data_IF_922944641435
#
_entry.id   IF_922944641435
#
_cell.length_a   1.000
_cell.length_b   1.000
_cell.length_c   1.000
_cell.angle_alpha   90.00
_cell.angle_beta   90.00
_cell.angle_gamma   90.00
#
_symmetry.space_group_name_H-M   'P 1'
#
loop_
_entity.id
_entity.type
_entity.pdbx_description
1 polymer ?
#
# COMPACT_ATOMS: atom_id res chain seq x y z
N UNK A 1 11.16 -24.15 -3.18
CA UNK A 1 11.16 -23.08 -3.17
C UNK A 1 10.53 -22.26 -2.64
N UNK A 2 10.46 -21.23 -1.72
CA UNK A 2 9.70 -20.89 -1.24
C UNK A 2 8.14 -20.00 -2.15
N UNK A 3 7.06 -19.92 -1.60
CA UNK A 3 5.81 -19.87 -2.49
C UNK A 3 5.60 -17.89 -1.31
N UNK A 4 5.75 -17.51 -2.65
CA UNK A 4 4.96 -15.87 -2.16
C UNK A 4 3.76 -15.59 -3.05
N UNK A 5 2.79 -14.94 -1.97
CA UNK A 5 1.25 -14.02 -2.54
C UNK A 5 1.64 -12.59 -2.39
N UNK A 6 1.43 -12.27 -3.60
CA UNK A 6 1.24 -10.40 -3.58
C UNK A 6 -0.32 -9.78 -3.94
N UNK A 7 -0.90 -9.49 -3.03
CA UNK A 7 -2.21 -9.07 -2.87
C UNK A 7 -1.67 -7.55 -3.40
N UNK A 8 -2.65 -7.02 -4.69
CA UNK A 8 -2.65 -5.70 -4.99
C UNK A 8 -1.39 -5.56 -6.12
N UNK A 9 -1.28 -6.79 -6.59
CA UNK A 9 -0.32 -6.85 -7.94
C UNK A 9 -0.32 -6.43 -8.93
N UNK A 10 -1.37 -5.42 -9.54
CA UNK A 10 -1.38 -4.94 -10.55
C UNK A 10 -1.45 -2.63 -10.05
N UNK A 11 -1.12 -2.96 -8.64
CA UNK A 11 -0.73 -1.52 -8.46
C UNK A 11 0.87 -1.02 -8.82
N UNK A 12 1.11 0.44 -8.50
CA UNK A 12 2.67 0.79 -8.74
C UNK A 12 3.63 -0.04 -8.28
N UNK A 13 3.34 -0.09 -6.53
CA UNK A 13 4.49 -0.88 -5.84
C UNK A 13 4.12 -2.05 -6.59
N UNK A 14 2.93 -2.72 -6.60
CA UNK A 14 2.99 -3.85 -6.95
C UNK A 14 3.84 -4.90 -8.24
N UNK A 15 3.39 -3.79 -8.94
CA UNK A 15 4.32 -4.55 -10.32
C UNK A 15 5.30 -4.37 -10.30
N UNK A 16 5.95 -3.90 -9.37
CA UNK A 16 8.01 -3.51 -8.91
C UNK A 16 8.03 -4.51 -8.43
N UNK A 17 7.44 -5.24 -6.82
CA UNK A 17 7.20 -6.46 -6.22
C UNK A 17 7.50 -7.59 -7.30
N UNK A 18 6.60 -7.57 -7.87
CA UNK A 18 6.71 -8.76 -8.89
C UNK A 18 7.72 -9.12 -9.99
N UNK A 19 9.09 -7.50 -10.08
CA UNK A 19 9.65 -7.78 -11.08
C UNK A 19 10.75 -7.92 -10.11
N UNK A 20 10.76 -7.07 -8.88
CA UNK A 20 12.14 -7.73 -7.98
C UNK A 20 12.41 -9.33 -7.83
N UNK A 21 10.27 -9.65 -7.20
CA UNK A 21 10.83 -11.31 -6.94
C UNK A 21 11.12 -12.45 -8.54
N UNK A 22 10.78 -12.06 -9.43
CA UNK A 22 11.30 -12.89 -10.40
C UNK A 22 12.77 -12.53 -10.49
N UNK A 23 13.70 -11.30 -10.44
CA UNK A 23 14.79 -11.26 -10.53
C UNK A 23 15.90 -12.19 -9.60
N UNK A 24 15.01 -12.04 -8.14
CA UNK A 24 15.77 -13.08 -7.10
C UNK A 24 15.63 -14.52 -7.77
N UNK A 25 14.80 -14.88 -8.82
CA UNK A 25 14.88 -16.25 -9.00
C UNK A 25 14.60 -17.29 -8.26
N UNK A 26 14.22 -17.23 -7.07
CA UNK A 26 14.52 -18.44 -5.98
C UNK A 26 13.04 -18.53 -5.70
N UNK A 27 11.60 -17.48 -5.56
CA UNK A 27 10.34 -17.79 -5.41
C UNK A 27 9.44 -18.47 -6.54
N UNK A 28 8.15 -19.21 -5.95
CA UNK A 28 7.22 -18.97 -6.65
C UNK A 28 5.98 -18.24 -6.25
N UNK A 29 5.74 -17.93 -7.43
CA UNK A 29 5.54 -16.14 -7.32
C UNK A 29 3.59 -16.82 -7.77
N UNK A 30 2.82 -16.27 -6.52
CA UNK A 30 1.03 -15.82 -7.12
C UNK A 30 1.00 -14.68 -7.36
N UNK A 31 0.48 -14.08 -7.98
CA UNK A 31 -0.06 -12.54 -7.64
C UNK A 31 -1.77 -12.17 -7.91
N UNK A 32 -2.27 -11.72 -6.86
CA UNK A 32 -3.67 -11.37 -6.70
C UNK A 32 -4.33 -9.63 -6.89
N UNK A 33 -4.87 -9.52 -8.13
CA UNK A 33 -5.69 -8.50 -8.24
C UNK A 33 -6.97 -8.36 -8.56
N UNK A 34 -7.51 -7.14 -8.59
CA UNK A 34 -9.21 -7.47 -8.62
C UNK A 34 -9.48 -7.65 -10.27
N UNK A 35 -10.28 -8.41 -11.09
CA UNK A 35 -10.23 -8.62 -12.61
C UNK A 35 -11.17 -7.38 -13.00
N UNK A 36 -10.21 -6.53 -13.88
CA UNK A 36 -10.76 -5.65 -14.25
C UNK A 36 -9.98 -4.99 -15.61
N UNK A 37 -9.82 -4.01 -16.30
CA UNK A 37 -9.37 -3.85 -17.93
C UNK A 37 -7.93 -3.27 -17.39
N UNK A 38 -7.82 -2.68 -16.51
CA UNK A 38 -6.33 -1.79 -15.86
C UNK A 38 -5.46 -3.01 -15.09
N UNK A 39 -6.03 -3.76 -14.37
CA UNK A 39 -5.29 -5.02 -13.80
C UNK A 39 -4.85 -6.00 -14.86
N UNK A 40 -5.94 -6.23 -15.82
CA UNK A 40 -5.36 -7.66 -16.92
C UNK A 40 -4.71 -6.74 -17.83
N UNK A 41 -4.54 -5.59 -18.42
CA UNK A 41 -3.68 -5.33 -19.39
C UNK A 41 -2.16 -5.07 -18.30
N UNK A 42 -1.84 -4.48 -17.56
CA UNK A 42 -0.55 -4.97 -16.59
C UNK A 42 -0.06 -5.72 -16.31
N UNK A 43 -1.24 -7.21 -15.71
CA UNK A 43 -0.36 -8.22 -14.95
C UNK A 43 -0.11 -9.63 -16.24
N UNK A 44 -0.75 -9.23 -17.55
CA UNK A 44 -0.72 -10.08 -18.61
C UNK A 44 0.81 -10.37 -18.76
N UNK A 45 1.90 -9.03 -18.47
CA UNK A 45 3.70 -9.63 -18.87
C UNK A 45 3.97 -10.56 -18.24
N UNK A 46 3.18 -10.94 -17.20
CA UNK A 46 3.64 -11.78 -16.18
C UNK A 46 3.07 -13.27 -16.18
N UNK A 47 2.21 -13.55 -17.06
CA UNK A 47 1.57 -14.89 -16.65
C UNK A 47 2.33 -16.20 -17.51
N UNK A 48 3.72 -15.48 -18.04
CA UNK A 48 4.31 -16.91 -18.34
C UNK A 48 5.13 -17.00 -17.08
N UNK A 49 4.99 -16.75 -16.10
CA UNK A 49 6.24 -16.38 -15.43
C UNK A 49 6.00 -16.38 -14.20
N UNK A 50 4.24 -16.03 -13.48
CA UNK A 50 4.09 -15.99 -12.41
C UNK A 50 2.31 -16.80 -12.12
N UNK A 51 2.40 -17.40 -11.64
CA UNK A 51 0.63 -17.29 -11.58
C UNK A 51 -0.09 -16.45 -11.35
N UNK A 52 -0.85 -15.99 -12.45
CA UNK A 52 -1.82 -14.71 -11.98
C UNK A 52 -3.51 -14.99 -11.75
N UNK A 53 -3.91 -14.58 -10.47
CA UNK A 53 -5.31 -15.11 -10.36
C UNK A 53 -5.61 -13.64 -10.32
N UNK A 54 -7.57 -13.47 -10.29
CA UNK A 54 -8.06 -12.23 -9.97
C UNK A 54 -9.28 -12.81 -8.99
N UNK A 55 -9.26 -11.88 -8.60
CA UNK A 55 -10.59 -11.91 -7.01
C UNK A 55 -10.04 -11.09 -6.32
N UNK A 56 -11.24 -10.98 -5.40
CA UNK A 56 -11.62 -9.65 -4.65
C UNK A 56 -10.56 -10.26 -3.24
N UNK A 57 -10.24 -9.71 -2.37
CA UNK A 57 -9.96 -9.71 -0.86
C UNK A 57 -10.69 -9.85 -0.18
N UNK A 58 -12.22 -9.30 -0.15
CA UNK A 58 -13.45 -9.70 0.68
C UNK A 58 -13.94 -10.71 0.51
N UNK A 59 -13.26 -11.66 -0.25
CA UNK A 59 -13.40 -13.02 -0.83
C UNK A 59 -13.13 -13.99 0.18
N UNK A 60 -13.93 -14.27 1.19
CA UNK A 60 -13.02 -15.15 2.85
C UNK A 60 -12.69 -16.34 2.06
N UNK A 61 -13.63 -17.13 0.96
CA UNK A 61 -13.26 -18.46 0.81
C UNK A 61 -12.09 -18.23 0.22
N UNK A 62 -11.86 -18.05 -1.07
CA UNK A 62 -10.34 -17.60 -2.11
C UNK A 62 -9.58 -16.95 -1.25
N UNK A 63 -9.76 -16.25 -0.42
CA UNK A 63 -8.40 -16.58 0.96
C UNK A 63 -8.04 -17.24 1.68
N UNK A 64 -9.05 -17.88 2.08
CA UNK A 64 -8.57 -19.21 2.53
C UNK A 64 -7.88 -20.16 1.79
N UNK A 65 -8.35 -20.42 0.49
CA UNK A 65 -8.13 -21.21 -0.19
C UNK A 65 -6.46 -20.73 -0.66
N UNK A 66 -6.20 -19.26 -0.59
CA UNK A 66 -4.86 -18.70 -1.33
C UNK A 66 -3.75 -19.13 -0.08
N UNK A 67 -3.71 -18.64 0.85
CA UNK A 67 -3.21 -18.45 2.07
C UNK A 67 -2.53 -19.74 2.89
N UNK A 68 -3.57 -21.12 2.74
CA UNK A 68 -2.83 -22.18 2.93
C UNK A 68 -1.35 -22.66 2.65
N UNK A 69 -1.30 -22.09 1.48
CA UNK A 69 0.14 -22.81 0.84
C UNK A 69 1.06 -21.40 0.19
N UNK A 70 1.07 -20.88 0.81
CA UNK A 70 2.28 -19.70 0.73
C UNK A 70 2.94 -19.34 2.08
N UNK A 71 4.92 -19.29 1.59
CA UNK A 71 5.14 -19.08 3.26
C UNK A 71 5.16 -17.70 3.66
N UNK A 72 5.00 -16.47 2.49
CA UNK A 72 4.94 -15.41 2.53
C UNK A 72 3.88 -14.50 1.83
N UNK A 73 3.57 -13.63 2.63
CA UNK A 73 2.53 -12.59 1.97
C UNK A 73 2.65 -11.20 1.90
N UNK A 74 2.53 -11.09 0.26
CA UNK A 74 2.79 -9.20 0.59
C UNK A 74 1.54 -8.93 0.40
N UNK A 75 1.08 -7.39 1.39
CA UNK A 75 -0.35 -7.24 1.30
C UNK A 75 -0.47 -6.19 0.82
N UNK A 76 -0.43 -5.65 -0.30
CA UNK A 76 -0.59 -4.20 -0.79
C UNK A 76 -1.89 -3.52 -1.40
N UNK A 77 -3.21 -4.60 -1.71
CA UNK A 77 -4.55 -3.83 -1.94
C UNK A 77 -5.10 -3.41 -0.74
N UNK A 78 -5.49 -2.02 -1.55
CA UNK A 78 -6.07 -1.00 -0.54
C UNK A 78 -7.30 -0.37 -1.62
N UNK A 79 -8.17 0.80 -0.64
CA UNK A 79 -8.62 1.77 -1.03
C UNK A 79 -7.89 2.66 -1.01
N UNK A 80 -7.27 3.06 -2.14
CA UNK A 80 -6.01 4.57 -1.83
C UNK A 80 -7.39 5.90 -2.04
N UNK A 81 -7.23 6.61 -1.34
CA UNK A 81 -7.52 7.91 -1.05
C UNK A 81 -7.40 8.90 -2.99
N UNK A 82 -8.13 9.15 -3.54
CA UNK A 82 -9.61 9.90 -2.94
C UNK A 82 -10.96 8.61 -3.03
N UNK A 83 -10.85 8.12 -3.23
CA UNK A 83 -11.97 6.63 -3.01
C UNK A 83 -12.17 6.39 -1.54
N UNK A 84 -10.90 6.26 -1.12
CA UNK A 84 -11.02 5.50 0.28
C UNK A 84 -11.49 6.43 1.32
N UNK A 85 -11.39 7.75 1.27
CA UNK A 85 -11.97 8.62 1.98
C UNK A 85 -13.35 9.71 1.64
N UNK A 86 -13.95 9.37 0.11
CA UNK A 86 -15.36 9.49 -0.33
C UNK A 86 -16.05 8.88 0.28
N UNK A 87 -15.99 7.36 0.35
CA UNK A 87 -17.02 6.61 0.41
C UNK A 87 -16.65 6.05 2.05
N UNK A 88 -17.23 6.28 2.93
CA UNK A 88 -17.30 5.76 4.38
C UNK A 88 -17.82 4.14 4.18
N UNK A 89 -16.76 3.76 5.00
CA UNK A 89 -17.04 2.10 4.76
C UNK A 89 -15.97 1.33 3.23
N UNK A 90 -15.60 1.68 2.53
CA UNK A 90 -15.22 1.20 1.56
C UNK A 90 -13.63 0.96 2.01
N UNK A 91 -12.91 1.91 2.57
CA UNK A 91 -11.44 1.30 3.20
C UNK A 91 -11.45 0.36 4.27
N UNK A 92 -13.05 0.54 5.10
CA UNK A 92 -13.09 -0.13 6.02
C UNK A 92 -13.34 -1.70 5.93
N UNK A 93 -13.98 -1.99 4.49
CA UNK A 93 -14.51 -3.59 4.00
C UNK A 93 -13.58 -3.36 3.24
N UNK A 94 -12.56 -2.91 2.33
CA UNK A 94 -11.51 -3.48 1.79
C UNK A 94 -10.45 -3.92 2.07
N UNK A 95 -9.45 -2.45 3.48
CA UNK A 95 -8.62 -2.74 3.66
C UNK A 95 -8.64 -3.33 4.96
N UNK A 96 -9.60 -3.00 5.91
CA UNK A 96 -9.63 -3.62 7.14
C UNK A 96 -10.03 -5.30 6.45
N UNK A 97 -11.28 -5.22 5.96
CA UNK A 97 -11.87 -6.37 5.94
C UNK A 97 -11.25 -7.58 5.44
N UNK A 98 -10.43 -6.92 3.76
CA UNK A 98 -9.83 -8.03 3.14
C UNK A 98 -8.23 -8.14 4.26
N UNK A 99 -7.83 -7.65 5.00
CA UNK A 99 -6.45 -7.43 6.16
C UNK A 99 -7.83 -8.80 7.01
N UNK A 100 -8.55 -8.64 7.79
CA UNK A 100 -9.24 -9.73 8.23
C UNK A 100 -8.89 -10.92 8.09
N UNK A 101 -10.12 -11.00 6.68
CA UNK A 101 -9.88 -12.31 5.86
C UNK A 101 -8.35 -13.02 6.12
N UNK A 102 -7.57 -12.32 5.35
CA UNK A 102 -5.87 -13.01 5.41
C UNK A 102 -5.76 -13.50 7.10
N UNK A 103 -6.11 -12.74 8.14
CA UNK A 103 -5.28 -12.87 8.97
C UNK A 103 -5.86 -14.31 9.76
N UNK A 104 -7.26 -14.39 9.40
CA UNK A 104 -7.97 -15.38 9.97
C UNK A 104 -7.49 -16.63 9.23
N UNK A 105 -7.03 -16.45 8.34
CA UNK A 105 -7.01 -17.74 7.34
C UNK A 105 -5.38 -18.22 7.67
N UNK A 106 -4.34 -17.13 7.69
CA UNK A 106 -3.12 -17.37 8.46
C UNK A 106 -3.43 -18.10 9.62
N UNK A 107 -3.69 -17.65 10.75
CA UNK A 107 -4.03 -18.34 11.78
C UNK A 107 -4.73 -19.64 11.92
N UNK A 108 -5.60 -19.86 10.97
CA UNK A 108 -6.35 -20.95 11.04
C UNK A 108 -5.75 -22.17 9.94
N UNK A 109 -5.21 -22.06 9.16
CA UNK A 109 -4.55 -22.79 8.21
C UNK A 109 -3.26 -22.82 7.98
N UNK A 110 -2.51 -21.82 8.59
CA UNK A 110 -1.01 -21.58 8.21
C UNK A 110 -0.49 -20.35 8.93
N UNK A 111 0.11 -21.16 10.28
CA UNK A 111 0.25 -20.15 11.34
C UNK A 111 1.90 -20.01 11.40
N UNK A 112 2.66 -20.73 9.96
CA UNK A 112 3.80 -20.07 9.97
C UNK A 112 4.37 -18.97 8.75
N UNK A 113 3.34 -18.56 8.21
CA UNK A 113 2.86 -17.88 7.08
C UNK A 113 3.35 -16.51 7.71
N UNK A 114 4.35 -16.06 7.17
CA UNK A 114 4.98 -14.44 7.75
C UNK A 114 3.58 -13.25 6.70
N UNK A 115 3.39 -12.42 7.00
CA UNK A 115 2.79 -11.36 6.75
C UNK A 115 3.75 -10.37 6.59
N UNK A 116 3.95 -9.61 5.22
CA UNK A 116 4.27 -8.21 5.25
C UNK A 116 2.93 -7.18 4.53
N UNK A 117 2.57 -6.10 5.48
CA UNK A 117 1.44 -5.61 5.33
C UNK A 117 1.72 -3.92 4.78
N UNK A 118 1.39 -3.50 4.55
CA UNK A 118 1.33 -2.41 3.64
C UNK A 118 0.69 -1.23 4.27
N UNK A 119 0.87 -0.62 5.41
CA UNK A 119 0.13 0.60 5.75
C UNK A 119 0.58 1.68 5.57
N UNK A 120 0.46 2.82 6.28
CA UNK A 120 0.82 4.26 5.88
C UNK A 120 1.58 5.00 7.06
N UNK A 121 1.76 6.25 6.36
CA UNK A 121 2.61 7.23 7.48
C UNK A 121 1.32 8.09 7.64
N UNK A 122 0.70 8.55 6.31
CA UNK A 122 -0.44 9.66 6.80
C UNK A 122 -1.29 9.84 8.10
N UNK A 123 -1.64 8.44 8.66
CA UNK A 123 -1.85 8.42 10.20
C UNK A 123 -1.44 9.29 10.86
N UNK A 124 -0.01 10.03 10.91
CA UNK A 124 0.41 10.96 11.68
C UNK A 124 -0.02 12.51 11.66
N UNK A 125 -0.47 12.56 10.42
CA UNK A 125 -0.66 14.02 9.85
C UNK A 125 0.14 14.95 10.78
N UNK A 126 0.03 15.83 11.38
CA UNK A 126 0.17 17.33 12.31
C UNK A 126 1.72 17.24 13.66
N UNK A 127 2.09 15.29 13.09
CA UNK A 127 3.23 14.73 14.37
C UNK A 127 4.36 15.18 13.24
N UNK A 128 5.34 16.16 14.24
CA UNK A 128 6.79 16.46 13.40
C UNK A 128 7.41 15.42 13.82
N UNK A 129 7.91 14.71 13.41
CA UNK A 129 9.30 14.05 13.23
C UNK A 129 8.41 12.66 13.83
N UNK A 130 7.64 12.34 13.22
CA UNK A 130 6.54 10.74 13.85
C UNK A 130 7.80 9.77 13.74
N UNK A 131 7.30 8.44 14.76
CA UNK A 131 7.85 7.64 15.16
C UNK A 131 6.73 6.20 15.20
N UNK A 132 7.29 5.19 14.91
CA UNK A 132 6.42 4.20 15.09
C UNK A 132 5.31 4.11 16.17
N UNK A 133 5.99 4.69 17.72
CA UNK A 133 5.62 4.73 18.97
C UNK A 133 4.68 6.11 19.06
N UNK A 134 4.04 6.91 17.86
CA UNK A 134 3.90 8.26 18.12
C UNK A 134 2.36 7.73 18.29
N UNK A 135 1.76 8.40 19.35
CA UNK A 135 0.27 8.71 19.56
C UNK A 135 -0.49 9.12 18.31
N UNK A 136 -1.35 8.27 17.65
CA UNK A 136 -1.68 8.61 16.59
C UNK A 136 -3.28 8.98 17.01
N UNK A 137 -3.85 10.21 16.09
CA UNK A 137 -5.42 10.79 16.78
C UNK A 137 -5.67 11.14 15.37
N UNK A 138 -6.93 10.33 14.95
CA UNK A 138 -7.62 10.68 13.62
C UNK A 138 -8.73 11.28 14.07
N UNK A 139 -9.37 12.26 12.93
CA UNK A 139 -10.29 12.37 12.69
C UNK A 139 -11.64 11.59 11.97
N UNK A 140 -12.82 11.97 12.51
CA UNK A 140 -14.09 11.28 11.82
C UNK A 140 -14.05 10.86 10.64
N UNK A 141 -13.29 11.25 9.51
CA UNK A 141 -13.43 11.23 7.79
C UNK A 141 -11.90 10.59 7.62
N UNK A 142 -11.25 10.23 8.68
CA UNK A 142 -10.15 9.70 8.49
C UNK A 142 -9.86 8.10 8.15
N UNK A 143 -11.38 7.77 7.01
CA UNK A 143 -11.64 5.97 6.86
C UNK A 143 -10.53 5.67 6.62
N UNK A 144 -9.80 6.08 5.65
CA UNK A 144 -8.01 5.28 5.04
C UNK A 144 -7.26 5.15 6.05
N UNK A 145 -7.14 5.97 7.19
CA UNK A 145 -6.12 5.96 7.91
C UNK A 145 -6.84 5.07 8.97
N UNK A 146 -7.93 5.26 9.64
CA UNK A 146 -8.67 4.25 10.06
C UNK A 146 -8.23 2.67 9.96
N UNK A 147 -8.68 2.77 8.70
CA UNK A 147 -8.78 1.19 8.38
C UNK A 147 -7.19 0.64 8.01
N UNK A 148 -6.60 1.04 7.95
CA UNK A 148 -4.65 0.60 8.04
C UNK A 148 -4.15 0.90 9.73
N UNK A 149 -4.41 1.61 10.67
CA UNK A 149 -4.63 1.34 12.26
C UNK A 149 -5.32 0.09 12.65
N UNK A 150 -6.36 0.07 12.37
CA UNK A 150 -7.50 -1.06 12.85
C UNK A 150 -6.56 -2.35 12.80
N UNK A 151 -5.94 -2.54 10.91
CA UNK A 151 -5.79 -3.53 10.52
C UNK A 151 -4.46 -3.80 11.03
N UNK A 152 -3.77 -2.95 11.52
CA UNK A 152 -1.63 -3.19 12.38
C UNK A 152 -2.25 -3.56 13.60
N UNK A 153 -3.99 -3.13 14.41
CA UNK A 153 -4.05 -3.63 15.65
C UNK A 153 -4.57 -4.83 15.56
N UNK A 154 -5.05 -5.93 14.35
CA UNK A 154 -5.96 -6.72 14.34
C UNK A 154 -4.32 -7.58 14.09
N UNK A 155 -3.28 -7.30 13.17
CA UNK A 155 -2.29 -7.99 13.18
C UNK A 155 -1.73 -8.26 13.86
N UNK A 156 -1.15 -7.10 15.09
CA UNK A 156 -0.49 -7.44 15.73
C UNK A 156 -0.74 -8.39 17.12
N UNK A 157 -2.14 -8.28 17.30
CA UNK A 157 -3.20 -9.48 18.14
C UNK A 157 -3.16 -10.80 18.22
N UNK A 158 -2.77 -10.91 16.71
CA UNK A 158 -3.39 -12.12 16.10
C UNK A 158 -2.63 -13.33 15.60
N UNK A 159 -1.64 -12.31 15.25
CA UNK A 159 -0.51 -13.09 14.20
C UNK A 159 1.21 -13.30 14.58
N UNK A 160 1.32 -14.51 14.79
CA UNK A 160 3.10 -14.78 15.42
C UNK A 160 4.07 -14.16 14.29
N UNK A 161 3.81 -14.12 13.41
CA UNK A 161 4.86 -13.73 12.12
C UNK A 161 4.07 -12.55 11.30
N UNK A 162 4.76 -11.48 10.95
CA UNK A 162 4.36 -10.45 10.16
C UNK A 162 5.66 -9.21 10.51
N UNK A 163 5.63 -8.59 9.63
CA UNK A 163 6.42 -7.08 9.33
C UNK A 163 5.50 -6.01 8.54
N UNK A 164 5.51 -4.79 9.65
CA UNK A 164 4.41 -3.86 8.75
C UNK A 164 5.12 -2.32 8.38
N UNK A 165 4.75 -2.30 7.27
CA UNK A 165 5.47 -0.73 6.54
C UNK A 165 5.09 0.03 6.65
N UNK A 166 4.98 1.21 7.49
CA UNK A 166 4.16 2.28 7.11
C UNK A 166 4.78 3.22 6.19
N UNK A 167 4.15 3.50 4.75
CA UNK A 167 4.65 3.63 3.21
C UNK A 167 4.21 5.64 3.61
N UNK A 168 4.86 6.07 3.62
CA UNK A 168 5.03 8.02 2.97
C UNK A 168 4.05 7.76 1.37
N UNK A 169 4.17 9.20 1.23
CA UNK A 169 3.40 9.26 -0.37
C UNK A 169 4.99 8.30 -1.33
N UNK A 170 4.12 7.69 -2.01
CA UNK A 170 4.57 7.32 -3.05
C UNK A 170 4.49 7.87 -4.61
N UNK A 171 6.14 8.05 -4.98
CA UNK A 171 6.13 8.92 -6.05
C UNK A 171 6.28 7.52 -7.28
N UNK A 172 4.91 7.67 -7.93
CA UNK A 172 4.37 6.54 -9.31
C UNK A 172 3.88 7.66 -10.00
N UNK A 173 3.04 8.65 -10.49
CA UNK A 173 2.32 8.99 -11.51
C UNK A 173 2.34 10.39 -11.15
N UNK A 174 3.42 11.14 -11.50
CA UNK A 174 3.59 12.62 -11.13
C UNK A 174 1.90 13.98 -11.70
N UNK A 175 1.24 13.36 -12.18
CA UNK A 175 -0.71 13.68 -12.32
C UNK A 175 -1.39 13.48 -10.98
N UNK A 176 -1.45 12.05 -11.08
CA UNK A 176 -2.50 11.53 -9.91
C UNK A 176 -1.62 12.05 -8.51
N UNK A 177 -0.69 12.00 -8.09
CA UNK A 177 0.80 12.17 -7.29
C UNK A 177 -0.25 13.86 -7.05
N UNK A 178 -0.22 14.81 -7.83
CA UNK A 178 -0.38 16.45 -7.38
C UNK A 178 -2.11 16.14 -7.18
N UNK A 179 -2.36 15.69 -7.46
CA UNK A 179 -3.95 15.71 -6.58
C UNK A 179 -4.46 14.93 -5.37
N UNK A 180 -3.71 14.40 -5.17
CA UNK A 180 -3.62 13.16 -3.65
C UNK A 180 -3.45 14.08 -2.26
N UNK A 181 -2.54 14.85 -2.54
CA UNK A 181 -1.96 15.85 -1.39
C UNK A 181 -2.24 17.34 -1.14
N UNK A 182 -3.52 17.54 -0.15
CA UNK A 182 -3.79 19.22 0.36
C UNK A 182 -3.07 19.31 1.49
N UNK A 183 -2.21 19.16 1.30
CA UNK A 183 -1.01 20.10 2.45
C UNK A 183 -0.87 21.99 2.31
N UNK A 184 -0.11 22.06 3.15
CA UNK A 184 0.54 23.71 2.76
C UNK A 184 1.86 23.36 1.74
N UNK A 185 1.84 23.91 1.32
CA UNK A 185 3.26 24.48 0.01
C UNK A 185 4.56 24.41 1.22
N UNK A 186 4.35 25.02 2.33
CA UNK A 186 5.58 24.71 2.71
C UNK A 186 5.89 23.66 4.22
N UNK A 187 4.90 22.38 3.86
CA UNK A 187 4.99 21.01 4.47
C UNK A 187 6.10 20.59 4.07
N UNK A 188 7.26 20.05 4.69
CA UNK A 188 8.03 19.16 4.22
C UNK A 188 7.34 17.45 4.36
N UNK A 189 7.41 16.16 3.57
CA UNK A 189 7.17 15.31 3.57
C UNK A 189 7.99 14.43 3.38
N UNK A 190 7.93 13.44 3.81
CA UNK A 190 8.60 12.48 3.70
C UNK A 190 8.04 11.14 2.66
N UNK A 191 9.11 10.67 1.50
CA UNK A 191 8.63 10.04 0.10
C UNK A 191 9.14 8.68 0.09
N UNK A 192 8.73 8.31 -1.08
CA UNK A 192 9.89 6.68 -1.35
C UNK A 192 9.09 6.50 -2.48
N UNK A 193 10.24 6.22 -3.39
CA UNK A 193 9.71 5.63 -5.06
C UNK A 193 8.74 4.80 -4.92
N UNK A 194 8.64 4.18 -6.00
CA UNK A 194 7.17 2.92 -6.21
C UNK A 194 8.58 1.77 -6.06
N UNK A 195 9.67 2.02 -6.81
CA UNK A 195 10.99 1.03 -6.77
C UNK A 195 11.85 0.85 -5.65
N UNK A 196 11.60 1.42 -4.54
CA UNK A 196 12.51 1.21 -3.07
C UNK A 196 11.22 0.86 -2.18
N UNK A 197 10.40 1.17 -2.20
CA UNK A 197 9.33 0.71 -1.72
C UNK A 197 9.04 -0.75 -1.83
N UNK A 198 8.52 -1.52 -3.37
CA UNK A 198 8.85 -2.42 -3.42
C UNK A 198 9.89 -3.64 -3.34
N UNK A 199 11.20 -2.86 -3.16
CA UNK A 199 12.38 -3.89 -3.09
C UNK A 199 12.57 -3.69 -1.55
N UNK A 200 12.06 -2.61 0.00
CA UNK A 200 11.68 -2.95 1.06
C UNK A 200 11.28 -4.66 1.09
N UNK A 201 9.67 -4.81 0.69
CA UNK A 201 9.22 -5.94 0.56
C UNK A 201 9.57 -7.16 0.43
N UNK A 202 10.48 -7.07 -1.02
CA UNK A 202 11.40 -7.92 -1.17
C UNK A 202 12.54 -8.35 -0.41
N UNK A 203 13.43 -7.47 -0.42
CA UNK A 203 14.17 -7.81 0.66
C UNK A 203 13.84 -7.92 2.14
N UNK A 204 12.50 -7.71 2.44
CA UNK A 204 12.06 -8.14 3.70
C UNK A 204 11.82 -9.51 3.60
N UNK A 205 11.78 -10.04 2.92
CA UNK A 205 11.64 -11.79 3.06
C UNK A 205 12.88 -12.21 3.68
N UNK A 206 13.92 -11.69 2.60
CA UNK A 206 15.23 -12.75 3.10
C UNK A 206 15.44 -12.38 4.72
N UNK A 207 15.04 -11.39 5.33
CA UNK A 207 15.43 -10.60 6.75
C UNK A 207 14.22 -10.78 7.71
N UNK A 208 12.96 -11.66 6.99
CA UNK A 208 11.28 -12.08 7.98
C UNK A 208 11.47 -12.49 9.21
N UNK A 209 12.31 -13.11 9.99
CA UNK A 209 13.14 -13.71 11.06
C UNK A 209 13.45 -12.29 11.85
N UNK A 210 14.58 -11.30 11.30
CA UNK A 210 14.67 -10.26 12.09
C UNK A 210 13.99 -9.41 12.01
N UNK A 211 12.74 -8.91 11.11
CA UNK A 211 11.71 -7.90 11.36
C UNK A 211 10.77 -8.39 11.53
N UNK A 212 10.80 -9.67 12.35
CA UNK A 212 9.38 -10.44 12.88
C UNK A 212 8.68 -9.95 13.85
N UNK A 213 7.12 -9.73 13.97
CA UNK A 213 6.72 -8.54 14.97
C UNK A 213 7.15 -7.13 14.90
N UNK A 214 7.97 -6.54 13.54
CA UNK A 214 8.56 -5.21 13.80
C UNK A 214 7.27 -4.57 12.74
N UNK A 215 7.18 -3.10 13.14
CA UNK A 215 6.67 -2.08 12.50
C UNK A 215 7.65 -0.88 12.18
N UNK A 216 7.88 -0.55 10.67
CA UNK A 216 8.98 0.47 10.35
C UNK A 216 7.74 1.65 9.60
N UNK A 217 8.43 2.70 9.53
CA UNK A 217 8.25 3.63 8.49
C UNK A 217 9.17 4.09 7.79
N UNK A 218 8.65 4.02 6.47
CA UNK A 218 9.89 4.03 5.54
C UNK A 218 9.97 5.00 4.84
N UNK A 219 10.68 5.36 4.35
CA UNK A 219 11.06 6.55 3.56
C UNK A 219 12.48 6.46 3.06
N UNK A 220 12.80 7.51 1.59
CA UNK A 220 13.78 7.58 0.62
C UNK A 220 14.25 8.92 0.96
N UNK A 221 13.60 9.80 1.25
CA UNK A 221 13.70 10.94 1.54
C UNK A 221 12.77 11.76 1.67
N UNK A 222 13.06 13.29 2.21
CA UNK A 222 12.02 14.36 2.42
C UNK A 222 12.36 15.56 2.16
N UNK A 223 11.08 15.72 1.00
CA UNK A 223 11.08 16.65 0.16
C UNK A 223 9.90 18.14 0.63
N UNK A 224 10.27 19.39 0.11
CA UNK A 224 9.54 20.39 0.49
C UNK A 224 8.11 20.29 -0.72
N UNK A 225 7.16 19.95 -0.20
CA UNK A 225 5.91 20.29 -1.05
C UNK A 225 5.29 21.02 -2.30
N UNK A 226 6.02 22.32 -2.27
CA UNK A 226 5.71 23.36 -2.54
C UNK A 226 6.57 23.28 -4.14
N UNK A 227 7.99 22.59 -3.79
CA UNK A 227 9.42 22.15 -4.22
C UNK A 227 8.50 21.04 -5.25
N UNK A 228 8.45 19.67 -4.93
CA UNK A 228 7.80 18.55 -5.44
C UNK A 228 6.55 19.04 -6.74
N UNK A 229 5.88 20.05 -6.14
CA UNK A 229 4.56 20.38 -6.74
C UNK A 229 5.41 21.70 -7.98
N UNK A 230 5.99 22.29 -7.85
CA UNK A 230 6.34 23.04 -9.19
C UNK A 230 7.17 22.46 -10.10
N UNK A 231 7.87 21.21 -9.54
CA UNK A 231 8.12 20.07 -10.68
C UNK A 231 7.68 19.62 -11.07
N UNK A 232 6.85 18.99 -10.83
CA UNK A 232 5.63 18.07 -11.12
C UNK A 232 4.76 18.75 -12.02
N UNK A 233 4.25 20.50 -11.64
CA UNK A 233 3.53 21.15 -13.00
C UNK A 233 4.75 21.40 -14.15
N UNK A 234 5.99 21.60 -13.79
CA UNK A 234 7.14 21.94 -15.31
C UNK A 234 7.02 20.57 -16.05
N UNK A 235 7.05 19.62 -15.57
CA UNK A 235 7.09 18.66 -16.24
C UNK A 235 6.18 17.87 -17.14
N UNK A 236 4.46 18.40 -16.81
CA UNK A 236 3.53 18.23 -17.47
C UNK A 236 3.21 18.92 -17.52
N UNK A 237 3.72 20.61 -18.00
CA UNK A 237 3.56 21.93 -19.12
C UNK A 237 2.36 22.65 -18.49
N UNK A 238 2.63 22.24 -16.76
CA UNK A 238 1.15 23.29 -16.32
C UNK A 238 2.13 23.93 -15.91
N UNK A 239 1.22 25.42 -15.42
CA UNK A 239 1.27 26.25 -14.90
C UNK A 239 0.87 26.34 -13.22
N UNK A 240 1.81 26.98 -12.30
CA UNK A 240 0.50 27.36 -10.68
C UNK A 240 0.08 27.59 -10.94
N UNK A 241 -0.90 28.80 -12.16
CA UNK A 241 -2.00 29.11 -12.04
C UNK A 241 -3.40 28.39 -12.74
N UNK A 242 -2.74 27.81 -13.05
CA UNK A 242 -3.54 26.27 -13.56
C UNK A 242 -4.37 25.42 -13.00
N UNK A 243 -3.69 25.07 -11.50
CA UNK A 243 -3.74 24.62 -10.36
C UNK A 243 -5.14 25.42 -9.40
N UNK A 244 -4.69 26.12 -9.53
CA UNK A 244 -5.63 27.48 -8.55
C UNK A 244 -7.56 27.74 -8.91
N UNK A 245 -7.15 27.46 -10.16
CA UNK A 245 -8.19 27.46 -11.29
C UNK A 245 -9.18 26.59 -10.84
N UNK A 246 -8.50 25.32 -10.95
CA UNK A 246 -9.22 23.70 -10.50
C UNK A 246 -9.58 23.87 -8.99
N UNK A 247 -8.89 23.92 -8.18
CA UNK A 247 -9.09 24.08 -6.52
C UNK A 247 -10.24 25.46 -6.58
N UNK A 248 -10.74 26.24 -7.11
CA UNK A 248 -11.34 27.38 -7.05
C UNK A 248 -12.75 26.48 -7.78
N UNK A 249 -12.91 26.13 -9.03
CA UNK A 249 -13.97 25.67 -9.63
C UNK A 249 -14.70 24.21 -8.74
N UNK A 250 -13.76 23.25 -8.02
CA UNK A 250 -14.32 22.78 -6.81
C UNK A 250 -14.74 22.86 -5.74
N UNK A 251 -14.22 24.57 -5.07
CA UNK A 251 -15.45 24.73 -4.23
C UNK A 251 -16.77 24.86 -3.91
N UNK A 252 -17.31 25.39 -5.40
CA UNK A 252 -18.69 25.66 -5.81
C UNK A 252 -19.75 24.14 -6.39
N UNK A 253 -19.23 22.93 -5.59
CA UNK A 253 -19.86 21.89 -5.92
C UNK A 253 -20.42 21.64 -4.56
N UNK A 254 -20.36 21.77 -2.99
CA UNK A 254 -20.71 21.47 -1.95
C UNK A 254 -21.93 22.03 -1.35
#
# INVERSE_FOLDING_TARGET
MKKVLVFGAAGAVGIHTVKYLLSEGKYEITILDLKNKNSFSRLKRFKKRVNVLYGDVTDRVLMEALVKDHDYIIYLASAMPPLGNMKSGLSMTIDYGGCENIVRAINYYNPKCHLFFASTTSMYKNIKNPSVKSRITLNEFDYFDASKLESEKLIKSKLKNYTIYRIPLVLSNPLEETFMYHGNRDDDMDVITKEDCAYAFVRGINYAAVLNKQTFNLKTDTINYGELLDKLLLINGLSSKYLLSRIFLEKDYY
#
